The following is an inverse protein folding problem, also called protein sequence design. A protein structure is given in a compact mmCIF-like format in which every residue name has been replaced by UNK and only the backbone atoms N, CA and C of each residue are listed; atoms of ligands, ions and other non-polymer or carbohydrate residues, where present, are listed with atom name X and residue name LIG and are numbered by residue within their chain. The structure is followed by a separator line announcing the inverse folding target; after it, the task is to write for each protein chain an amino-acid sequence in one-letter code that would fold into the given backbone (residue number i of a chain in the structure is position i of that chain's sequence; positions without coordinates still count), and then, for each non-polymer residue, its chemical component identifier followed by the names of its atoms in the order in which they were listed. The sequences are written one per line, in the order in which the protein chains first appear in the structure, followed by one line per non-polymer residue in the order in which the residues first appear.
data_IF_102607196743
#
_entry.id   IF_102607196743
#
_cell.length_a   1.000
_cell.length_b   1.000
_cell.length_c   1.000
_cell.angle_alpha   90.00
_cell.angle_beta   90.00
_cell.angle_gamma   90.00
#
_symmetry.space_group_name_H-M   'P 1'
#
loop_
_entity.id
_entity.type
_entity.pdbx_description
1 polymer ?
#
# COMPACT_ATOMS: atom_id res chain seq x y z
N UNK A 1 65.55 -29.44 18.07
CA UNK A 1 64.52 -28.96 17.88
C UNK A 1 63.89 -27.93 16.84
N UNK A 2 63.38 -28.44 16.42
CA UNK A 2 64.00 -27.07 14.52
C UNK A 2 61.97 -26.54 14.99
N UNK A 3 61.62 -25.18 15.18
CA UNK A 3 60.75 -24.23 15.33
C UNK A 3 60.14 -24.12 13.83
N UNK A 4 58.80 -24.54 13.29
CA UNK A 4 58.41 -24.15 12.12
C UNK A 4 57.33 -22.88 12.31
N UNK A 5 58.29 -21.62 11.48
CA UNK A 5 57.07 -20.48 11.90
C UNK A 5 56.01 -20.42 10.71
N UNK A 6 54.37 -20.95 10.86
CA UNK A 6 53.69 -21.16 10.32
C UNK A 6 53.44 -19.01 10.07
N UNK A 7 53.45 -18.65 8.66
CA UNK A 7 53.13 -17.49 8.05
C UNK A 7 51.57 -17.76 7.96
N UNK A 8 51.36 -16.84 8.78
CA UNK A 8 49.66 -16.80 8.16
C UNK A 8 49.05 -15.33 7.26
N UNK A 9 48.89 -15.86 6.22
CA UNK A 9 48.75 -14.79 4.83
C UNK A 9 47.69 -14.27 5.06
N UNK A 10 47.03 -12.71 5.62
CA UNK A 10 45.97 -12.55 5.81
C UNK A 10 45.03 -12.06 4.27
N UNK A 11 44.68 -12.48 3.62
CA UNK A 11 44.31 -12.09 2.45
C UNK A 11 43.24 -10.66 2.44
N UNK A 12 43.86 -9.11 2.17
CA UNK A 12 42.67 -8.54 2.46
C UNK A 12 41.80 -9.00 0.37
N UNK A 13 40.42 -9.17 0.90
CA UNK A 13 39.54 -8.68 -0.20
C UNK A 13 39.20 -7.18 -0.24
N UNK A 14 40.15 -7.27 -1.75
CA UNK A 14 39.55 -5.91 -2.03
C UNK A 14 38.19 -5.70 -2.72
N UNK A 15 37.38 -4.60 -1.93
CA UNK A 15 35.83 -4.11 -2.44
C UNK A 15 35.85 -4.57 -3.95
N UNK A 16 34.53 -5.34 -4.27
CA UNK A 16 34.18 -5.52 -5.75
C UNK A 16 33.54 -4.21 -5.81
N UNK A 17 34.13 -3.85 -7.06
CA UNK A 17 33.53 -2.50 -7.56
C UNK A 17 32.34 -2.62 -7.90
N UNK A 18 31.28 -1.54 -7.52
CA UNK A 18 29.37 -1.43 -8.08
C UNK A 18 29.41 -1.43 -8.94
N UNK A 19 28.71 -2.13 -9.46
CA UNK A 19 28.29 -1.97 -11.06
C UNK A 19 27.36 -0.69 -11.11
N UNK A 20 28.15 -0.20 -11.83
CA UNK A 20 27.60 1.85 -11.87
C UNK A 20 26.15 1.25 -12.51
N UNK A 21 25.80 0.21 -13.54
CA UNK A 21 24.45 -0.11 -14.08
C UNK A 21 23.10 0.13 -12.87
N UNK A 22 23.75 0.01 -11.75
CA UNK A 22 23.01 -0.46 -10.66
C UNK A 22 22.80 0.96 -10.15
N UNK A 23 23.49 2.16 -10.36
CA UNK A 23 22.88 3.39 -9.82
C UNK A 23 22.46 4.37 -10.72
N UNK A 24 21.38 4.87 -10.38
CA UNK A 24 20.16 5.70 -10.91
C UNK A 24 21.42 7.30 -10.72
N UNK A 25 21.54 7.91 -11.48
CA UNK A 25 22.44 9.29 -11.56
C UNK A 25 21.45 10.42 -11.73
N UNK A 26 20.01 9.75 -11.89
CA UNK A 26 19.25 10.93 -11.77
C UNK A 26 18.09 10.71 -10.60
N UNK A 27 17.83 11.97 -10.27
CA UNK A 27 16.55 12.08 -8.96
C UNK A 27 15.53 11.30 -9.46
N UNK A 28 14.42 11.27 -8.81
CA UNK A 28 12.65 10.88 -9.66
C UNK A 28 12.10 11.54 -10.32
N UNK A 29 12.23 10.85 -11.51
CA UNK A 29 10.82 11.39 -12.55
C UNK A 29 9.97 12.00 -11.94
N UNK A 30 9.44 12.74 -12.51
CA UNK A 30 7.89 13.66 -12.52
C UNK A 30 7.01 12.38 -13.02
N UNK A 31 5.61 12.10 -12.98
CA UNK A 31 5.04 11.24 -13.48
C UNK A 31 4.61 11.28 -15.09
N UNK A 32 4.37 12.54 -15.35
CA UNK A 32 4.63 12.58 -16.45
C UNK A 32 5.97 12.26 -17.60
N UNK A 33 7.34 12.15 -17.08
CA UNK A 33 8.25 11.91 -17.68
C UNK A 33 8.23 10.24 -17.16
N UNK A 34 7.86 9.57 -16.16
CA UNK A 34 7.92 8.47 -16.03
C UNK A 34 6.88 7.70 -16.99
N UNK A 35 5.88 8.54 -17.22
CA UNK A 35 4.37 8.29 -19.04
C UNK A 35 5.41 7.85 -20.20
N UNK A 36 6.07 8.68 -20.11
CA UNK A 36 6.75 8.99 -21.47
C UNK A 36 7.69 7.41 -21.59
N UNK A 37 8.43 7.17 -20.82
CA UNK A 37 9.17 6.03 -20.54
C UNK A 37 8.58 4.49 -20.16
N UNK A 38 7.13 4.28 -20.44
CA UNK A 38 6.67 3.15 -21.26
C UNK A 38 6.30 2.48 -22.41
N UNK A 39 7.15 1.72 -22.80
CA UNK A 39 7.00 0.91 -24.39
C UNK A 39 5.72 -0.04 -24.11
N UNK A 40 4.76 -0.02 -25.03
CA UNK A 40 3.52 -0.94 -24.95
C UNK A 40 2.88 -1.44 -26.58
N UNK A 41 2.65 -2.55 -26.85
CA UNK A 41 2.50 -2.70 -28.08
C UNK A 41 1.52 -1.35 -28.79
N UNK A 42 1.34 -1.69 -29.98
CA UNK A 42 0.68 -0.51 -30.94
C UNK A 42 -0.69 -0.71 -30.37
N UNK A 43 -1.56 -1.69 -30.15
CA UNK A 43 -2.94 -2.12 -29.82
C UNK A 43 -3.31 -0.86 -28.35
N UNK A 44 -2.21 -0.73 -27.78
CA UNK A 44 -2.29 -0.58 -26.02
C UNK A 44 -1.66 1.38 -26.00
N UNK A 45 -2.41 1.54 -24.95
CA UNK A 45 -2.42 2.88 -24.52
C UNK A 45 -1.90 2.84 -23.07
N UNK A 46 -1.05 3.60 -22.77
CA UNK A 46 -0.83 4.05 -21.21
C UNK A 46 -1.15 5.47 -20.66
N UNK A 47 -1.77 5.18 -19.47
CA UNK A 47 -2.90 6.84 -19.49
C UNK A 47 -2.25 6.67 -17.93
N UNK A 48 -2.04 7.95 -17.32
CA UNK A 48 -2.02 8.66 -16.07
C UNK A 48 -2.77 8.81 -15.14
N UNK A 49 -3.57 8.00 -14.70
CA UNK A 49 -4.72 7.92 -13.77
C UNK A 49 -4.74 8.38 -12.73
N UNK A 50 -3.89 8.64 -11.75
CA UNK A 50 -3.51 9.36 -10.28
C UNK A 50 -2.03 9.02 -10.07
N UNK A 51 -1.30 10.31 -9.52
CA UNK A 51 -0.04 10.76 -9.01
C UNK A 51 -0.29 11.02 -7.67
N UNK A 52 0.86 10.99 -6.62
CA UNK A 52 0.93 12.12 -5.46
C UNK A 52 0.47 13.41 -5.73
N UNK A 53 -0.08 13.83 -5.22
CA UNK A 53 -0.38 13.65 -4.01
C UNK A 53 -1.67 13.14 -3.66
N UNK A 54 -2.53 13.03 -4.95
CA UNK A 54 -3.88 11.98 -4.66
C UNK A 54 -3.62 10.74 -3.65
N UNK A 55 -2.70 9.95 -4.10
CA UNK A 55 -2.33 8.76 -4.05
C UNK A 55 -0.85 8.91 -2.71
N UNK A 56 -0.68 7.93 -2.25
CA UNK A 56 0.26 7.58 -1.57
C UNK A 56 0.77 6.51 -1.06
N UNK A 57 2.23 5.73 -1.56
CA UNK A 57 2.26 4.12 -1.38
C UNK A 57 1.15 3.29 -1.72
N UNK A 58 0.38 3.43 -3.04
CA UNK A 58 -0.48 2.45 -2.80
C UNK A 58 -0.20 1.18 -3.00
N UNK A 59 -0.50 0.31 -2.56
CA UNK A 59 -0.17 -1.33 -2.56
C UNK A 59 -1.05 -2.17 -3.58
N UNK A 60 -2.35 -2.29 -2.98
CA UNK A 60 -3.42 -2.69 -4.11
C UNK A 60 -4.40 -1.67 -4.37
N UNK A 61 -4.82 -2.01 -5.22
CA UNK A 61 -5.94 -1.28 -6.41
C UNK A 61 -7.00 -2.74 -7.00
N UNK A 62 -8.32 -1.95 -7.07
CA UNK A 62 -9.29 -2.34 -7.38
C UNK A 62 -10.22 -2.06 -8.11
N UNK A 63 -10.79 -1.83 -8.96
CA UNK A 63 -11.86 -1.19 -9.69
C UNK A 63 -13.44 -1.46 -8.91
N UNK A 64 -14.06 -0.83 -8.71
CA UNK A 64 -15.64 -0.98 -7.89
C UNK A 64 -16.37 -1.40 -9.40
N UNK A 65 -18.06 -1.60 -9.48
CA UNK A 65 -18.87 -1.93 -10.14
C UNK A 65 -19.28 -0.29 -10.94
N UNK A 66 -19.07 0.72 -10.01
CA UNK A 66 -19.20 2.27 -10.79
C UNK A 66 -18.52 2.90 -10.99
N UNK A 67 -16.94 2.05 -11.67
CA UNK A 67 -15.98 2.87 -12.31
C UNK A 67 -15.57 3.09 -11.64
N UNK A 68 -15.08 3.25 -10.20
CA UNK A 68 -14.34 3.84 -9.40
C UNK A 68 -13.17 2.79 -9.07
N UNK A 69 -11.77 4.03 -8.55
CA UNK A 69 -10.28 2.83 -8.32
C UNK A 69 -10.34 3.42 -6.59
N UNK A 70 -10.41 1.88 -6.09
CA UNK A 70 -10.46 1.47 -4.72
C UNK A 70 -9.04 1.15 -4.46
N UNK A 71 -8.18 2.39 -3.84
CA UNK A 71 -6.67 2.18 -3.03
C UNK A 71 -6.44 1.28 -2.07
N UNK A 72 -5.55 0.64 -1.42
CA UNK A 72 -4.85 0.73 -0.16
C UNK A 72 -3.95 1.75 -0.47
N UNK A 73 -4.04 2.50 0.51
CA UNK A 73 -2.55 3.63 0.77
C UNK A 73 -1.82 3.04 2.00
N UNK A 74 -0.87 2.87 2.01
CA UNK A 74 -0.01 1.79 3.04
C UNK A 74 1.23 2.61 3.93
N UNK A 75 1.31 3.97 3.80
CA UNK A 75 2.36 5.21 4.28
C UNK A 75 3.28 4.69 5.20
N UNK A 76 2.74 3.63 6.44
CA UNK A 76 3.46 3.53 7.33
C UNK A 76 4.42 1.84 7.51
N UNK A 77 4.24 1.25 5.71
CA UNK A 77 4.88 -0.01 5.58
C UNK A 77 6.32 0.37 5.63
N UNK A 78 7.07 -0.38 6.28
CA UNK A 78 6.57 -1.75 6.64
C UNK A 78 6.14 -1.80 8.11
N UNK A 79 6.43 -0.70 8.82
CA UNK A 79 6.11 -0.45 10.33
C UNK A 79 4.50 -0.51 10.90
N UNK A 80 4.30 -1.89 11.04
CA UNK A 80 2.95 -2.00 11.83
C UNK A 80 2.90 -1.16 13.14
N UNK A 81 1.77 -0.64 13.34
CA UNK A 81 1.56 0.13 14.81
C UNK A 81 1.35 -1.48 15.50
N UNK A 82 1.68 -1.34 16.57
CA UNK A 82 1.61 -1.69 18.03
C UNK A 82 0.33 -1.59 18.70
N UNK A 83 0.12 -2.22 19.58
CA UNK A 83 -1.45 -2.70 20.30
C UNK A 83 -1.57 -0.77 21.12
N UNK A 84 -0.50 -0.55 21.57
CA UNK A 84 -0.81 1.11 22.65
C UNK A 84 -1.15 2.07 21.30
N UNK A 85 -0.93 1.97 20.33
CA UNK A 85 -1.13 3.07 19.21
C UNK A 85 -3.02 2.40 19.00
N UNK A 86 -3.99 1.38 19.38
CA UNK A 86 -4.79 1.04 18.51
C UNK A 86 -6.35 1.57 19.79
N UNK A 87 -7.17 2.24 19.05
CA UNK A 87 -8.30 2.63 19.86
C UNK A 87 -8.91 2.10 20.36
N UNK A 88 -9.03 0.49 20.53
CA UNK A 88 -9.77 -0.41 20.96
C UNK A 88 -8.98 -2.07 20.84
N UNK A 89 -9.31 -2.34 21.18
CA UNK A 89 -8.84 -3.98 21.25
C UNK A 89 -8.77 -5.40 19.66
N UNK A 90 -9.63 -4.71 18.90
CA UNK A 90 -9.89 -5.00 17.93
C UNK A 90 -8.97 -4.46 16.87
N UNK A 91 -8.07 -3.64 16.97
CA UNK A 91 -7.45 -2.59 16.21
C UNK A 91 -8.20 -1.98 15.00
N UNK A 92 -9.42 -1.22 15.49
CA UNK A 92 -9.97 -1.10 14.45
C UNK A 92 -9.99 0.64 13.76
N UNK A 93 -8.86 1.12 14.69
CA UNK A 93 -8.13 2.50 14.23
C UNK A 93 -7.11 2.31 14.88
N UNK A 94 -6.01 3.16 14.21
CA UNK A 94 -4.79 3.08 14.74
C UNK A 94 -4.56 4.91 14.90
N UNK A 95 -4.51 5.43 16.47
CA UNK A 95 -4.08 6.66 16.79
C UNK A 95 -2.52 7.13 15.36
N UNK A 96 -2.75 8.49 15.31
CA UNK A 96 -2.02 9.22 14.32
C UNK A 96 -1.40 8.16 13.24
N UNK A 97 -2.14 7.31 12.22
CA UNK A 97 -1.86 6.61 11.23
C UNK A 97 -2.61 7.19 10.03
N UNK A 98 -1.85 7.28 8.93
CA UNK A 98 -1.74 7.90 7.67
C UNK A 98 -2.57 7.23 6.35
N UNK A 99 -2.23 5.64 6.80
CA UNK A 99 -3.43 4.50 6.40
C UNK A 99 -4.33 4.39 5.92
N UNK A 100 -4.81 4.27 4.98
CA UNK A 100 -6.18 4.66 4.52
C UNK A 100 -6.57 3.47 3.28
N UNK A 101 -7.64 3.49 3.35
CA UNK A 101 -8.32 3.03 1.92
C UNK A 101 -8.76 4.23 1.03
N UNK A 102 -8.56 4.45 -0.06
CA UNK A 102 -9.32 5.83 -0.98
C UNK A 102 -10.10 4.99 -2.22
N UNK A 103 -10.55 6.04 -2.10
CA UNK A 103 -11.63 6.08 -3.47
C UNK A 103 -11.31 6.96 -4.65
N UNK A 104 -10.79 6.59 -5.67
CA UNK A 104 -10.70 7.63 -7.06
C UNK A 104 -11.61 7.52 -7.87
N UNK A 105 -12.41 8.71 -8.62
CA UNK A 105 -13.28 9.24 -9.04
C UNK A 105 -12.80 10.22 -10.57
N UNK A 106 -12.92 9.38 -11.78
CA UNK A 106 -12.67 10.01 -12.70
C UNK A 106 -14.36 10.86 -12.95
N UNK A 107 -14.22 11.85 -12.82
CA UNK A 107 -15.91 12.65 -12.74
C UNK A 107 -15.87 13.49 -14.28
N UNK A 108 -15.10 13.90 -14.83
CA UNK A 108 -15.52 13.81 -16.37
C UNK A 108 -15.64 13.16 -17.41
N UNK A 109 -14.88 11.86 -17.19
CA UNK A 109 -14.61 10.84 -18.23
C UNK A 109 -13.02 11.32 -18.74
N UNK A 110 -12.22 12.21 -18.59
CA UNK A 110 -11.20 12.39 -19.50
C UNK A 110 -9.97 11.39 -18.99
N UNK A 111 -10.50 10.34 -18.31
CA UNK A 111 -9.43 8.91 -18.07
C UNK A 111 -8.60 9.56 -16.60
N UNK A 112 -8.46 10.51 -15.80
CA UNK A 112 -7.69 11.24 -15.12
C UNK A 112 -8.83 10.35 -13.34
N UNK A 113 -7.99 11.33 -12.49
CA UNK A 113 -9.03 10.82 -11.25
C UNK A 113 -9.25 12.70 -10.99
N UNK A 114 -10.40 13.08 -10.77
CA UNK A 114 -10.41 14.38 -10.86
C UNK A 114 -10.78 14.18 -8.92
N UNK A 115 -11.30 13.48 -8.13
CA UNK A 115 -11.56 13.20 -7.28
C UNK A 115 -11.48 11.92 -6.08
N UNK A 116 -10.83 12.15 -4.81
CA UNK A 116 -10.55 11.39 -4.05
C UNK A 116 -11.02 11.33 -2.72
N UNK A 117 -11.72 10.42 -1.84
CA UNK A 117 -12.55 10.15 -1.29
C UNK A 117 -11.72 9.48 0.24
N UNK A 118 -10.90 9.58 0.94
CA UNK A 118 -10.79 9.08 2.28
C UNK A 118 -11.98 7.94 3.23
N UNK A 119 -11.97 6.71 2.50
CA UNK A 119 -13.37 5.78 2.89
C UNK A 119 -12.85 5.64 3.49
N UNK A 120 -11.79 4.76 4.13
CA UNK A 120 -11.75 3.75 5.72
C UNK A 120 -9.98 5.20 6.24
N UNK A 121 -10.36 5.41 7.14
CA UNK A 121 -8.91 5.96 7.72
C UNK A 121 -8.10 5.18 8.96
N UNK A 122 -6.89 5.55 9.74
CA UNK A 122 -6.61 5.27 10.35
C UNK A 122 -6.30 3.81 10.40
N UNK A 123 -6.00 3.03 9.58
CA UNK A 123 -5.59 1.72 9.61
C UNK A 123 -4.39 1.01 9.71
N UNK A 124 -4.17 -0.08 10.08
CA UNK A 124 -2.99 -0.74 10.21
C UNK A 124 -2.41 -1.66 9.05
N UNK A 125 -1.22 -1.03 7.92
CA UNK A 125 -0.97 -1.65 6.97
C UNK A 125 -2.16 -2.44 6.14
N UNK A 126 -2.67 -1.52 5.72
CA UNK A 126 -3.77 -2.06 4.46
C UNK A 126 -3.01 -2.81 3.22
N UNK A 127 -3.25 -4.26 3.20
CA UNK A 127 -2.04 -4.54 1.82
C UNK A 127 -3.49 -4.69 1.09
N UNK A 128 -4.74 -4.76 0.71
CA UNK A 128 -5.62 -5.41 -0.13
C UNK A 128 -7.11 -4.73 0.09
N UNK A 129 -7.23 -4.35 -0.84
CA UNK A 129 -8.78 -3.77 -0.80
C UNK A 129 -9.87 -4.67 -2.30
N UNK A 130 -11.15 -4.70 -1.56
CA UNK A 130 -11.96 -5.48 -2.54
C UNK A 130 -13.46 -4.83 -2.38
N UNK A 131 -13.43 -4.33 -3.70
CA UNK A 131 -15.04 -3.20 -3.22
C UNK A 131 -16.11 -4.04 -3.16
N UNK A 132 -17.16 -4.05 -2.10
CA UNK A 132 -18.20 -5.21 -2.19
C UNK A 132 -19.11 -4.29 -0.77
N UNK A 133 -20.46 -4.39 -1.35
CA UNK A 133 -21.37 -3.78 0.05
C UNK A 133 -22.40 -4.42 -0.08
N UNK A 134 -23.09 -4.68 0.95
CA UNK A 134 -24.18 -5.42 1.39
C UNK A 134 -25.64 -4.42 0.72
N UNK A 135 -26.76 -4.46 -0.01
CA UNK A 135 -27.68 -3.90 -0.38
C UNK A 135 -27.99 -2.69 0.33
N UNK A 136 -28.07 -2.93 1.61
CA UNK A 136 -28.91 -2.19 2.76
C UNK A 136 -27.24 -0.96 2.61
N UNK A 137 -26.05 -0.60 2.43
CA UNK A 137 -25.44 0.19 2.05
C UNK A 137 -24.67 1.08 1.00
N UNK A 138 -24.47 2.18 1.27
CA UNK A 138 -24.30 2.50 0.24
C UNK A 138 -22.75 2.58 -0.58
N UNK A 139 -21.97 2.28 -0.20
CA UNK A 139 -20.73 1.99 -0.49
C UNK A 139 -19.97 0.86 0.78
N UNK A 140 -19.11 0.38 0.19
CA UNK A 140 -18.58 -0.93 0.94
C UNK A 140 -16.99 -1.32 0.54
N UNK A 141 -16.25 -1.71 1.60
CA UNK A 141 -15.16 -2.75 0.95
C UNK A 141 -14.74 -3.61 1.79
N UNK A 142 -14.01 -4.98 1.22
CA UNK A 142 -13.63 -5.70 2.14
C UNK A 142 -12.21 -5.52 1.88
N UNK A 143 -11.54 -5.49 3.17
CA UNK A 143 -10.01 -5.13 3.40
C UNK A 143 -9.47 -5.90 4.50
N UNK A 144 -7.81 -5.53 3.96
CA UNK A 144 -7.04 -6.20 4.90
C UNK A 144 -6.43 -4.91 5.92
N UNK A 145 -6.89 -5.35 7.56
CA UNK A 145 -5.96 -4.27 8.07
C UNK A 145 -5.29 -4.93 9.16
N UNK A 146 -4.12 -4.75 10.15
CA UNK A 146 -3.89 -5.78 10.78
C UNK A 146 -4.84 -5.31 12.18
N UNK A 147 -4.99 -6.33 13.09
CA UNK A 147 -5.13 -7.75 12.65
C UNK A 147 -6.03 -8.55 12.13
N UNK A 148 -6.92 -7.80 11.24
CA UNK A 148 -7.85 -8.90 10.86
C UNK A 148 -8.34 -8.29 9.29
N UNK A 149 -9.55 -9.08 8.62
CA UNK A 149 -9.72 -8.39 7.10
C UNK A 149 -11.54 -8.14 8.22
N UNK A 150 -11.68 -6.88 7.54
CA UNK A 150 -12.75 -6.08 7.91
C UNK A 150 -13.41 -6.05 7.07
N UNK A 151 -14.71 -5.75 7.13
CA UNK A 151 -15.87 -4.99 6.41
C UNK A 151 -15.74 -3.59 6.36
N UNK A 152 -15.64 -2.88 5.26
CA UNK A 152 -15.88 -1.31 6.12
C UNK A 152 -17.06 -1.26 5.38
N UNK A 153 -18.21 -0.26 5.68
CA UNK A 153 -19.13 0.28 5.23
C UNK A 153 -19.51 1.92 5.21
N UNK A 154 -19.99 2.79 4.23
CA UNK A 154 -20.71 3.70 4.38
C UNK A 154 -22.03 3.23 4.67
N UNK A 155 -22.73 3.75 5.90
CA UNK A 155 -24.40 3.59 6.45
C UNK A 155 -25.10 4.60 5.72
N UNK A 156 -24.00 5.93 6.31
CA UNK A 156 -25.24 7.55 5.80
C UNK A 156 -24.87 8.10 4.82
N UNK A 157 -24.10 7.83 3.62
CA UNK A 157 -23.62 8.45 2.12
C UNK A 157 -23.29 9.09 2.73
N UNK A 158 -22.50 9.65 3.15
CA UNK A 158 -21.32 10.61 3.36
C UNK A 158 -19.93 10.36 2.46
N UNK A 159 -19.46 9.45 1.32
CA UNK A 159 -18.37 8.71 0.81
C UNK A 159 -17.49 8.43 2.11
N UNK A 160 -18.18 8.11 4.08
CA UNK A 160 -16.86 7.45 4.23
C UNK A 160 -17.30 6.36 5.27
N UNK A 161 -16.42 5.53 5.40
CA UNK A 161 -17.19 3.85 6.25
C UNK A 161 -17.23 4.66 7.85
N UNK A 162 -18.39 4.61 8.24
CA UNK A 162 -19.02 4.59 9.75
C UNK A 162 -18.90 3.06 10.28
N UNK A 163 -19.16 2.15 9.56
CA UNK A 163 -19.11 0.84 10.03
C UNK A 163 -17.91 0.04 10.04
N UNK A 164 -16.89 -0.17 10.63
CA UNK A 164 -16.25 -1.44 10.80
C UNK A 164 -16.16 -2.53 11.72
N UNK A 165 -16.75 -3.50 10.35
CA UNK A 165 -17.01 -4.99 10.94
C UNK A 165 -15.22 -6.03 11.00
N UNK A 166 -15.26 -6.84 11.85
CA UNK A 166 -14.48 -7.93 12.00
C UNK A 166 -15.02 -9.16 11.22
N UNK A 167 -14.54 -9.40 9.87
CA UNK A 167 -15.11 -10.53 9.22
C UNK A 167 -13.92 -11.81 9.68
N UNK A 168 -12.85 -11.42 9.58
CA UNK A 168 -12.06 -12.96 9.93
C UNK A 168 -10.87 -12.04 10.72
N UNK A 169 -10.40 -13.13 11.88
CA UNK A 169 -8.98 -12.45 12.41
C UNK A 169 -9.63 -12.91 14.45
N UNK A 170 -8.37 -12.58 15.04
CA UNK A 170 -7.26 -11.90 14.70
C UNK A 170 -6.30 -12.84 14.31
N UNK A 171 -5.42 -12.41 12.92
CA UNK A 171 -4.89 -13.10 12.61
C UNK A 171 -3.04 -12.87 13.36
N UNK A 172 -1.74 -13.55 13.23
CA UNK A 172 -0.83 -13.52 13.43
C UNK A 172 0.15 -12.41 12.79
N UNK A 173 0.45 -11.45 13.63
CA UNK A 173 1.47 -10.56 12.55
C UNK A 173 2.66 -10.08 13.53
N UNK A 174 3.04 -10.42 14.49
CA UNK A 174 3.63 -10.37 15.75
C UNK A 174 5.36 -10.64 15.44
N UNK A 175 5.23 -11.44 14.46
CA UNK A 175 6.78 -12.10 13.49
C UNK A 175 7.53 -11.50 12.33
N UNK A 176 6.65 -10.92 11.26
CA UNK A 176 6.99 -10.19 9.89
C UNK A 176 5.47 -9.50 9.72
N UNK A 177 5.78 -8.45 9.40
CA UNK A 177 4.91 -7.80 8.47
C UNK A 177 4.54 -8.17 7.30
N UNK A 178 5.58 -8.99 6.49
CA UNK A 178 5.59 -9.31 5.35
C UNK A 178 4.36 -11.00 5.39
N UNK A 179 4.07 -11.66 6.57
CA UNK A 179 3.55 -12.62 6.24
C UNK A 179 2.03 -12.74 7.01
N UNK A 180 2.06 -11.21 6.85
CA UNK A 180 0.15 -11.48 6.85
C UNK A 180 -0.45 -11.78 5.87
N UNK A 181 -0.29 -12.31 4.67
CA UNK A 181 -1.09 -12.10 3.83
C UNK A 181 -0.47 -13.51 2.32
N UNK A 182 0.57 -14.36 3.16
CA UNK A 182 0.84 -15.54 2.05
C UNK A 182 0.58 -16.75 3.05
#
# INVERSE_FOLDING_TARGET
MRLTCLALTLALAAPLPANPVLIRETGPLTPEEELRGFSVPDDFEVQLFAAEPLINKPINLAWGGKGRLWVSSTVEYPYAAKKDRWIDERGSRVRDSHDAIKILEDVDGDGKADKVIEFADGLNIPTGVLPWHRPEHKDGCIAWSIPNIWYFADTTGDGKADLREVLFGPMGYERDTHGMCS
#
